data_IF_761897009906
#
_entry.id   IF_761897009906
#
_cell.length_a   1.000
_cell.length_b   1.000
_cell.length_c   1.000
_cell.angle_alpha   90.00
_cell.angle_beta   90.00
_cell.angle_gamma   90.00
#
_symmetry.space_group_name_H-M   'P 1'
#
loop_
_entity.id
_entity.type
_entity.pdbx_description
1 polymer ?
#
# COMPACT_ATOMS: atom_id res chain seq x y z
N UNK A 1 38.17 -7.69 -17.20
CA UNK A 1 38.71 -7.91 -15.74
C UNK A 1 37.11 -7.73 -15.12
N UNK A 2 36.82 -8.91 -14.54
CA UNK A 2 35.39 -9.46 -13.49
C UNK A 2 35.76 -8.60 -12.39
N UNK A 3 34.50 -7.40 -12.17
CA UNK A 3 34.87 -6.84 -10.96
C UNK A 3 34.22 -7.04 -9.62
N UNK A 4 34.62 -7.33 -8.68
CA UNK A 4 34.07 -8.12 -7.79
C UNK A 4 32.79 -6.91 -7.29
N UNK A 5 31.79 -7.48 -7.23
CA UNK A 5 30.60 -6.33 -6.79
C UNK A 5 31.04 -6.45 -5.30
N UNK A 6 30.85 -5.12 -4.59
CA UNK A 6 31.02 -4.95 -3.34
C UNK A 6 29.76 -5.77 -2.57
N UNK A 7 30.72 -6.95 -1.69
CA UNK A 7 30.11 -7.02 -0.48
C UNK A 7 29.60 -5.97 0.46
N UNK A 8 27.84 -6.18 0.26
CA UNK A 8 27.49 -5.16 1.26
C UNK A 8 26.75 -6.11 1.90
N UNK A 9 27.87 -5.29 3.50
CA UNK A 9 27.03 -5.41 4.69
C UNK A 9 25.76 -5.78 5.07
N UNK A 10 25.19 -6.59 5.60
CA UNK A 10 24.35 -7.01 5.87
C UNK A 10 23.80 -6.00 6.90
N UNK A 11 22.53 -5.93 6.86
CA UNK A 11 21.87 -4.12 7.35
C UNK A 11 21.93 -4.61 8.64
N UNK A 12 22.13 -3.57 9.71
CA UNK A 12 21.94 -4.19 11.00
C UNK A 12 20.30 -4.39 11.47
N UNK A 13 19.90 -5.33 12.06
CA UNK A 13 18.47 -5.96 12.50
C UNK A 13 18.09 -4.84 13.16
N UNK A 14 16.36 -5.04 12.74
CA UNK A 14 15.63 -4.24 13.66
C UNK A 14 15.93 -4.53 15.13
N UNK A 15 15.84 -3.00 15.13
CA UNK A 15 16.64 -2.58 17.13
C UNK A 15 15.40 -2.89 17.88
N UNK A 16 14.27 -3.28 17.50
CA UNK A 16 12.73 -3.38 18.34
C UNK A 16 12.90 -5.45 18.21
N UNK A 17 12.67 -6.06 19.38
CA UNK A 17 12.21 -7.11 19.84
C UNK A 17 11.27 -7.53 19.47
N UNK A 18 10.58 -8.50 18.81
CA UNK A 18 9.38 -8.82 18.66
C UNK A 18 8.51 -9.32 19.91
N UNK A 19 7.15 -8.95 20.45
CA UNK A 19 6.61 -8.76 21.74
C UNK A 19 7.00 -7.21 22.32
N UNK A 20 7.73 -6.78 22.01
CA UNK A 20 8.16 -5.38 22.67
C UNK A 20 6.69 -4.78 22.34
N UNK A 21 6.93 -3.16 23.07
CA UNK A 21 5.66 -2.08 22.41
C UNK A 21 6.65 -1.51 21.18
N UNK A 22 5.85 -0.65 20.54
CA UNK A 22 6.45 -0.46 19.60
C UNK A 22 5.47 0.90 18.96
N UNK A 23 6.42 2.23 18.53
CA UNK A 23 5.29 3.54 17.69
C UNK A 23 5.01 2.97 16.77
N UNK A 24 3.73 3.54 16.23
CA UNK A 24 3.58 3.26 14.77
C UNK A 24 4.42 4.43 13.86
N UNK A 25 4.96 5.18 14.11
CA UNK A 25 5.75 5.90 13.63
C UNK A 25 7.31 4.91 12.74
N UNK A 26 8.04 4.70 14.17
CA UNK A 26 8.61 3.47 14.14
C UNK A 26 8.38 2.31 13.59
N UNK A 27 7.25 1.69 13.25
CA UNK A 27 6.73 0.40 12.82
C UNK A 27 7.16 0.68 11.38
N UNK A 28 6.61 1.48 10.68
CA UNK A 28 6.43 1.91 9.76
C UNK A 28 7.37 2.53 8.45
N UNK A 29 8.69 2.62 9.78
CA UNK A 29 10.05 2.83 9.41
C UNK A 29 10.74 1.42 9.79
N UNK A 30 10.10 0.45 10.16
CA UNK A 30 11.07 -0.52 10.15
C UNK A 30 11.40 -1.03 8.55
N UNK A 31 12.17 -2.02 8.42
CA UNK A 31 13.59 -2.08 7.23
C UNK A 31 12.15 -3.25 6.04
N UNK A 32 12.17 -2.95 4.60
CA UNK A 32 11.72 -4.20 3.98
C UNK A 32 12.93 -5.58 3.88
N UNK A 33 12.96 -5.76 5.11
CA UNK A 33 13.76 -7.12 5.23
C UNK A 33 13.53 -8.51 4.54
N UNK A 34 11.99 -8.62 4.12
CA UNK A 34 11.40 -9.78 3.68
C UNK A 34 10.46 -10.04 4.69
N UNK A 35 10.42 -9.36 6.26
CA UNK A 35 8.87 -9.70 7.18
C UNK A 35 8.21 -8.49 6.66
N UNK A 36 6.98 -9.21 7.01
CA UNK A 36 6.06 -8.62 7.21
C UNK A 36 5.62 -7.90 8.83
N UNK A 37 5.57 -7.15 9.15
CA UNK A 37 5.51 -6.48 10.97
C UNK A 37 4.27 -5.87 11.05
N UNK A 38 3.60 -5.90 12.01
CA UNK A 38 2.59 -5.93 12.64
C UNK A 38 2.27 -5.09 13.88
N UNK A 39 1.50 -4.55 14.45
CA UNK A 39 1.61 -4.36 15.95
C UNK A 39 -0.27 -5.44 15.97
N UNK A 40 0.05 -5.90 17.60
CA UNK A 40 -1.03 -6.20 18.07
C UNK A 40 -2.18 -5.84 19.09
N UNK A 41 -3.03 -6.12 19.64
CA UNK A 41 -4.24 -4.92 20.33
C UNK A 41 -3.40 -4.08 21.76
N UNK A 42 -2.40 -4.97 21.98
CA UNK A 42 -1.43 -4.42 23.23
C UNK A 42 0.01 -3.16 22.23
N UNK A 43 -0.21 -2.97 20.98
CA UNK A 43 0.43 -2.05 20.33
C UNK A 43 2.02 -2.69 20.33
N UNK A 44 2.41 -4.29 20.45
CA UNK A 44 3.73 -4.77 20.17
C UNK A 44 3.90 -5.14 18.90
N UNK A 45 5.32 -5.15 18.69
CA UNK A 45 5.82 -6.02 17.80
C UNK A 45 5.39 -6.97 17.24
N UNK A 46 4.54 -7.31 16.27
CA UNK A 46 4.45 -8.75 15.69
C UNK A 46 4.99 -9.09 14.40
N UNK A 47 5.67 -10.23 14.44
CA UNK A 47 5.40 -10.70 12.66
C UNK A 47 4.49 -11.76 12.17
N UNK A 48 3.90 -10.92 10.91
CA UNK A 48 2.38 -11.52 10.47
C UNK A 48 2.89 -12.94 10.09
N UNK A 49 2.11 -14.04 10.54
CA UNK A 49 2.16 -15.39 9.89
C UNK A 49 1.92 -15.44 8.46
N UNK A 50 3.06 -16.54 7.67
CA UNK A 50 3.24 -17.03 6.38
C UNK A 50 1.45 -17.26 6.07
N UNK A 51 0.59 -17.95 6.82
CA UNK A 51 -0.43 -18.34 6.44
C UNK A 51 -1.64 -17.19 5.97
N UNK A 52 -1.87 -16.21 7.16
CA UNK A 52 -2.41 -14.57 6.47
C UNK A 52 -1.98 -14.24 5.85
N UNK A 53 -0.62 -14.00 5.01
CA UNK A 53 0.05 -13.55 3.66
C UNK A 53 -0.63 -14.76 2.40
N UNK A 54 -0.33 -15.89 2.90
CA UNK A 54 -1.27 -16.18 1.72
C UNK A 54 -2.34 -16.35 0.83
N UNK A 55 -3.36 -15.80 1.96
CA UNK A 55 -4.63 -15.72 1.86
C UNK A 55 -5.08 -14.54 0.91
N UNK A 56 -3.78 -13.36 1.76
CA UNK A 56 -4.27 -12.16 1.05
C UNK A 56 -3.53 -12.16 -0.34
N UNK A 57 -2.47 -13.04 -0.76
CA UNK A 57 -1.83 -12.72 -2.07
C UNK A 57 -2.16 -13.28 -2.92
N UNK A 58 -3.60 -13.96 -3.33
CA UNK A 58 -3.94 -14.71 -4.35
C UNK A 58 -4.64 -13.03 -5.20
N UNK A 59 -5.61 -12.37 -4.73
CA UNK A 59 -6.22 -11.27 -5.25
C UNK A 59 -4.94 -10.53 -5.97
N UNK A 60 -3.94 -10.01 -5.29
CA UNK A 60 -3.00 -9.16 -5.00
C UNK A 60 -2.12 -9.75 -6.62
N UNK A 61 -1.38 -10.73 -6.72
CA UNK A 61 -1.20 -11.80 -7.28
C UNK A 61 -1.69 -11.36 -8.88
N UNK A 62 -3.12 -11.97 -9.23
CA UNK A 62 -3.92 -11.89 -9.79
C UNK A 62 -3.84 -10.15 -10.23
N UNK A 63 -4.53 -9.36 -9.75
CA UNK A 63 -4.25 -7.92 -10.16
C UNK A 63 -3.28 -7.90 -10.89
N UNK A 64 -1.70 -7.41 -10.14
CA UNK A 64 -0.57 -7.23 -10.60
C UNK A 64 -0.23 -8.23 -12.13
N UNK A 65 -0.88 -9.58 -12.21
CA UNK A 65 -0.57 -10.14 -13.66
C UNK A 65 -1.69 -9.30 -14.66
N UNK A 66 -2.46 -8.75 -14.14
CA UNK A 66 -3.28 -8.07 -15.13
C UNK A 66 -3.39 -6.47 -15.59
N UNK A 67 -2.42 -6.13 -14.61
CA UNK A 67 -1.66 -4.97 -14.52
C UNK A 67 -0.28 -5.27 -15.51
N UNK A 68 0.69 -5.58 -15.39
CA UNK A 68 1.73 -5.89 -16.51
C UNK A 68 1.35 -6.45 -17.91
N UNK A 69 0.30 -6.93 -18.30
CA UNK A 69 -0.73 -7.09 -19.50
C UNK A 69 -1.74 -5.89 -20.39
N UNK A 70 -2.04 -4.97 -19.31
CA UNK A 70 -2.93 -4.20 -19.83
C UNK A 70 -2.64 -2.77 -20.01
N UNK A 71 -1.19 -2.30 -18.87
CA UNK A 71 -0.47 -1.41 -18.59
C UNK A 71 0.47 -0.96 -19.64
N UNK A 72 0.94 -0.06 -20.59
CA UNK A 72 1.79 -0.15 -21.69
C UNK A 72 3.49 0.27 -21.30
N UNK A 73 4.51 -0.05 -21.69
CA UNK A 73 5.80 0.11 -21.64
C UNK A 73 6.78 0.70 -20.49
N UNK A 74 5.60 1.89 -20.76
CA UNK A 74 6.36 3.13 -19.63
C UNK A 74 6.23 3.10 -18.24
N UNK A 75 4.53 2.00 -18.07
CA UNK A 75 3.97 2.40 -16.47
C UNK A 75 5.08 0.88 -15.80
N UNK A 76 5.09 0.93 -14.45
CA UNK A 76 5.64 -0.45 -13.86
C UNK A 76 4.75 -0.42 -12.57
N UNK A 77 4.68 -2.13 -12.25
CA UNK A 77 3.56 -2.16 -11.33
C UNK A 77 4.29 -2.71 -10.37
N UNK A 78 4.53 -3.06 -9.28
CA UNK A 78 4.52 -3.43 -7.99
C UNK A 78 3.85 -3.95 -6.78
N UNK A 79 3.85 -5.41 -6.56
CA UNK A 79 3.34 -5.94 -5.29
C UNK A 79 3.56 -5.34 -4.12
N UNK A 80 2.93 -5.05 -3.09
CA UNK A 80 3.43 -5.00 -1.48
C UNK A 80 4.80 -3.71 -1.51
N UNK A 81 4.80 -3.00 -2.38
CA UNK A 81 6.13 -1.91 -2.19
C UNK A 81 5.93 -0.91 -1.28
N UNK A 82 7.12 -1.12 0.16
CA UNK A 82 6.87 -0.03 1.01
C UNK A 82 7.47 1.46 0.25
N UNK A 83 6.48 2.47 -0.25
CA UNK A 83 6.37 3.39 -0.44
C UNK A 83 6.65 4.35 0.78
N UNK A 84 7.88 4.97 0.34
CA UNK A 84 8.37 6.40 1.62
C UNK A 84 7.60 7.80 1.35
N UNK A 85 6.67 7.93 2.17
CA UNK A 85 5.84 9.37 2.23
C UNK A 85 6.65 10.28 3.17
N UNK A 86 6.51 11.59 2.65
CA UNK A 86 7.22 12.54 3.48
C UNK A 86 6.22 12.86 5.02
N UNK A 87 4.46 12.77 4.25
CA UNK A 87 3.84 13.24 5.33
C UNK A 87 2.27 11.80 5.28
N UNK A 88 2.71 10.92 6.46
CA UNK A 88 1.71 9.74 7.44
C UNK A 88 0.67 10.57 8.14
N UNK A 89 -0.61 10.42 7.86
CA UNK A 89 -1.60 10.84 8.60
C UNK A 89 -1.99 9.52 9.69
N UNK A 90 -2.22 9.70 10.86
CA UNK A 90 -2.54 8.65 11.70
C UNK A 90 -4.65 8.94 11.64
N UNK A 91 -5.25 7.89 11.77
CA UNK A 91 -7.08 7.82 11.79
C UNK A 91 -7.09 9.16 12.74
N UNK A 92 -6.82 9.53 13.67
CA UNK A 92 -7.33 10.94 14.49
C UNK A 92 -7.09 12.22 14.04
N UNK A 93 -6.22 12.07 12.44
CA UNK A 93 -6.10 13.38 11.61
C UNK A 93 -4.65 13.95 12.29
N UNK A 94 -4.19 13.36 13.53
CA UNK A 94 -2.87 13.75 13.43
C UNK A 94 -1.69 13.71 12.28
N UNK A 95 -0.72 14.29 12.38
CA UNK A 95 0.37 14.01 11.42
C UNK A 95 1.48 13.31 11.68
N UNK A 96 1.64 11.89 11.61
CA UNK A 96 3.18 11.12 12.51
C UNK A 96 4.12 12.20 12.78
N UNK A 97 4.80 11.56 14.15
CA UNK A 97 6.22 11.99 13.99
C UNK A 97 7.03 11.60 13.69
N UNK A 98 8.64 11.76 12.96
CA UNK A 98 9.56 11.29 11.90
C UNK A 98 10.03 9.79 13.25
N UNK A 99 10.54 9.48 12.19
CA UNK A 99 11.18 8.04 13.14
C UNK A 99 12.69 8.16 12.93
N UNK A 100 13.23 7.80 14.13
CA UNK A 100 14.98 7.84 13.97
C UNK A 100 15.53 6.86 13.56
N UNK A 101 14.84 5.54 13.08
CA UNK A 101 15.13 4.60 11.73
C UNK A 101 15.61 4.51 10.53
N UNK A 102 14.51 5.69 9.89
CA UNK A 102 14.73 6.22 8.31
C UNK A 102 13.28 6.79 8.21
N UNK A 103 12.76 6.97 6.83
CA UNK A 103 11.51 7.31 6.57
C UNK A 103 10.72 6.52 6.77
N UNK A 104 9.81 6.94 7.15
CA UNK A 104 8.32 6.04 7.12
C UNK A 104 7.72 5.82 5.70
N UNK A 105 7.49 4.18 5.99
CA UNK A 105 6.62 4.11 4.37
C UNK A 105 5.29 3.42 4.67
N UNK A 106 4.06 3.84 3.50
CA UNK A 106 3.38 2.74 3.98
C UNK A 106 3.12 1.67 2.46
N UNK A 107 3.42 0.33 2.49
CA UNK A 107 2.90 -0.89 1.89
C UNK A 107 1.50 -0.81 1.15
N UNK A 108 1.12 -0.03 0.32
CA UNK A 108 0.16 -0.26 -0.43
C UNK A 108 0.18 -2.12 -0.74
N UNK A 109 -1.04 -2.69 -1.11
CA UNK A 109 -1.04 -3.75 -1.39
C UNK A 109 -0.63 -4.08 -2.80
N UNK A 110 -0.72 -3.03 -4.20
CA UNK A 110 -0.18 -2.61 -5.37
C UNK A 110 -0.36 -1.20 -5.55
N UNK A 111 0.85 -0.99 -6.11
CA UNK A 111 1.42 0.40 -6.67
C UNK A 111 1.84 0.25 -7.95
N UNK A 112 1.21 1.60 -8.59
CA UNK A 112 1.72 1.68 -10.05
C UNK A 112 2.28 3.04 -9.89
N UNK A 113 3.60 3.15 -10.96
CA UNK A 113 4.45 4.15 -11.85
C UNK A 113 4.43 4.23 -13.08
N UNK A 114 4.71 5.76 -13.24
CA UNK A 114 5.17 6.20 -14.69
C UNK A 114 5.82 5.80 -15.34
N UNK A 115 7.11 5.59 -14.52
CA UNK A 115 8.75 4.98 -15.12
C UNK A 115 9.02 4.10 -13.97
N UNK A 116 10.25 3.60 -14.36
CA UNK A 116 11.02 2.72 -12.94
C UNK A 116 10.77 3.92 -11.76
N UNK A 117 10.26 2.86 -10.91
CA UNK A 117 10.42 4.11 -9.60
C UNK A 117 11.69 4.31 -9.04
N UNK A 118 11.97 5.62 -8.64
CA UNK A 118 13.29 5.83 -7.92
C UNK A 118 13.27 5.01 -6.25
N UNK A 119 14.44 5.20 -5.61
CA UNK A 119 14.63 4.84 -4.10
C UNK A 119 15.23 5.87 -3.16
N UNK A 120 14.75 5.93 -2.17
CA UNK A 120 14.85 6.76 -1.13
C UNK A 120 15.48 5.92 -0.32
N UNK A 121 16.90 6.30 0.17
CA UNK A 121 17.95 5.49 1.42
C UNK A 121 17.59 6.49 2.74
N UNK A 122 17.85 5.28 3.71
CA UNK A 122 17.68 6.06 4.51
C UNK A 122 18.93 5.49 5.77
N UNK A 123 18.89 6.45 7.11
CA UNK A 123 20.62 6.42 7.31
C UNK A 123 21.02 5.06 7.40
N UNK A 124 20.75 3.57 7.33
CA UNK A 124 20.96 2.39 7.71
C UNK A 124 21.77 1.93 6.28
N UNK A 125 21.70 2.47 5.03
CA UNK A 125 21.59 2.36 4.17
C UNK A 125 20.37 1.25 3.21
N UNK A 126 19.08 1.38 3.76
CA UNK A 126 17.81 0.18 3.47
C UNK A 126 17.47 1.24 2.53
N UNK A 127 16.86 0.95 1.29
CA UNK A 127 15.76 1.69 0.43
C UNK A 127 14.97 1.36 0.47
N UNK A 128 13.49 2.17 0.33
CA UNK A 128 12.16 2.22 0.26
C UNK A 128 11.66 2.74 -0.83
N UNK A 129 10.99 2.50 -1.65
CA UNK A 129 9.98 3.52 -3.12
C UNK A 129 9.92 4.07 -2.71
N UNK A 130 10.49 5.50 -3.74
CA UNK A 130 10.18 6.98 -3.97
C UNK A 130 8.74 7.29 -4.44
N UNK A 131 7.70 8.35 -3.81
CA UNK A 131 6.26 7.83 -4.43
C UNK A 131 6.47 9.37 -5.21
N UNK A 132 7.87 9.81 -6.12
CA UNK A 132 7.52 10.03 -7.06
C UNK A 132 7.10 9.59 -8.56
N UNK A 133 6.67 9.90 -9.53
CA UNK A 133 5.73 9.42 -10.17
C UNK A 133 4.80 8.05 -10.19
N UNK A 134 4.60 8.08 -9.12
CA UNK A 134 3.10 7.01 -8.16
C UNK A 134 1.72 7.61 -9.02
N UNK A 135 1.26 6.96 -9.90
CA UNK A 135 0.03 7.32 -10.45
C UNK A 135 -1.06 6.59 -9.68
N UNK A 136 -0.68 5.29 -9.30
CA UNK A 136 -2.16 4.46 -8.72
C UNK A 136 -1.42 3.87 -7.27
N UNK A 137 -2.30 3.49 -6.57
CA UNK A 137 -2.29 2.83 -5.42
C UNK A 137 -3.25 2.34 -4.99
N UNK A 138 -3.53 0.59 -4.79
CA UNK A 138 -4.20 0.00 -4.84
C UNK A 138 -4.48 -0.87 -3.50
N UNK A 139 -5.62 -0.72 -2.97
CA UNK A 139 -5.57 -1.60 -1.53
C UNK A 139 -6.60 -2.80 -1.81
N UNK A 140 -6.65 -4.11 -1.39
CA UNK A 140 -7.58 -5.06 -1.02
C UNK A 140 -7.60 -4.95 0.55
N UNK A 141 -9.38 -4.95 0.70
CA UNK A 141 -9.63 -4.95 2.17
C UNK A 141 -9.94 -6.39 2.75
N UNK A 142 -8.99 -6.28 3.84
CA UNK A 142 -8.65 -7.08 4.72
C UNK A 142 -9.16 -6.85 6.30
N UNK A 143 -9.95 -8.14 6.72
CA UNK A 143 -10.47 -7.53 7.77
C UNK A 143 -9.98 -7.38 9.14
N UNK A 144 -8.43 -7.08 8.83
CA UNK A 144 -7.50 -6.90 10.00
C UNK A 144 -7.42 -5.57 9.53
N UNK A 145 -7.23 -4.61 7.92
CA UNK A 145 -6.75 -3.92 8.06
C UNK A 145 -7.71 -2.37 7.39
N UNK A 146 -8.71 -3.12 7.07
CA UNK A 146 -9.59 -2.02 6.23
C UNK A 146 -10.59 -0.61 6.75
N UNK A 147 -10.36 -0.72 7.95
CA UNK A 147 -10.40 0.85 8.36
C UNK A 147 -9.28 1.58 8.24
N UNK A 148 -8.24 1.01 7.81
CA UNK A 148 -6.72 2.07 7.81
C UNK A 148 -7.15 2.69 6.54
N UNK A 149 -7.41 1.36 5.34
CA UNK A 149 -7.55 1.56 3.98
C UNK A 149 -8.72 2.38 3.74
N UNK A 150 -9.95 2.63 4.49
CA UNK A 150 -11.15 3.52 4.39
C UNK A 150 -10.67 4.70 4.61
N UNK A 151 -9.65 5.05 5.69
CA UNK A 151 -9.40 6.38 6.58
C UNK A 151 -10.22 6.40 7.37
N UNK A 152 -11.43 5.29 8.34
CA UNK A 152 -12.35 5.55 8.71
C UNK A 152 -12.11 4.85 10.36
N UNK A 153 -12.27 5.33 11.28
CA UNK A 153 -12.47 4.79 13.04
C UNK A 153 -11.54 5.61 13.41
N UNK A 154 -10.88 5.51 14.84
CA UNK A 154 -10.24 5.72 15.48
C UNK A 154 -8.91 4.98 16.60
N UNK A 155 -8.86 4.07 15.30
CA UNK A 155 -7.71 3.16 16.04
C UNK A 155 -6.37 3.72 15.88
N UNK A 156 -5.48 3.44 17.00
CA UNK A 156 -3.89 3.55 16.35
C UNK A 156 -3.68 3.08 15.45
N UNK A 157 -3.91 3.66 13.86
CA UNK A 157 -3.49 3.14 12.39
C UNK A 157 -2.80 4.39 11.66
N UNK A 158 -2.56 4.15 10.52
CA UNK A 158 -2.69 5.00 9.67
C UNK A 158 -4.02 5.32 8.79
N UNK A 159 -4.50 6.42 8.63
CA UNK A 159 -5.15 7.15 7.63
C UNK A 159 -4.66 7.09 5.94
N UNK A 160 -4.86 5.89 5.68
CA UNK A 160 -3.98 5.77 4.29
C UNK A 160 -4.73 6.22 3.14
N UNK A 161 -5.63 6.38 3.70
CA UNK A 161 -6.75 7.56 2.20
C UNK A 161 -6.32 9.09 2.23
N UNK A 162 -6.02 9.61 3.60
CA UNK A 162 -5.76 10.99 3.67
C UNK A 162 -4.41 10.90 3.28
N UNK A 163 -3.15 10.01 3.42
CA UNK A 163 -1.87 10.00 3.32
C UNK A 163 -1.49 9.91 1.89
N UNK A 164 -2.44 9.02 1.19
CA UNK A 164 -2.05 8.85 -0.12
C UNK A 164 -2.28 10.57 -0.73
N UNK A 165 -3.64 11.20 -0.39
CA UNK A 165 -4.51 12.51 -1.05
C UNK A 165 -3.13 13.29 -1.09
N UNK A 166 -2.70 13.48 0.57
CA UNK A 166 -1.39 15.04 1.20
C UNK A 166 -0.66 14.69 0.32
N UNK A 167 0.01 13.11 -0.10
CA UNK A 167 1.56 13.37 -1.00
C UNK A 167 0.90 13.03 -2.45
N UNK A 168 -0.35 13.74 -2.96
CA UNK A 168 -0.53 13.96 -4.15
C UNK A 168 -0.54 12.76 -5.14
N UNK A 169 -0.37 11.04 -4.53
CA UNK A 169 -1.27 10.34 -5.22
C UNK A 169 -2.53 10.21 -6.35
N UNK A 170 -2.40 10.40 -7.34
CA UNK A 170 -3.16 10.62 -8.21
C UNK A 170 -4.83 10.00 -8.21
N UNK A 171 -4.60 8.70 -8.25
CA UNK A 171 -5.74 7.61 -7.75
C UNK A 171 -5.50 6.71 -7.03
N UNK A 172 -6.65 6.36 -6.52
CA UNK A 172 -6.33 5.50 -5.41
C UNK A 172 -8.07 4.52 -5.00
N UNK A 173 -7.33 3.20 -5.65
CA UNK A 173 -8.61 1.91 -5.57
C UNK A 173 -8.68 1.03 -4.08
N UNK A 174 -9.10 1.03 -3.88
CA UNK A 174 -9.97 0.33 -2.72
C UNK A 174 -10.92 -1.03 -3.13
N UNK A 175 -10.47 -2.59 -3.23
CA UNK A 175 -11.18 -3.72 -3.47
C UNK A 175 -11.75 -4.49 -2.31
N UNK A 176 -12.55 -4.75 -2.50
CA UNK A 176 -13.16 -5.87 -1.18
C UNK A 176 -13.35 -6.91 -1.56
N UNK A 177 -12.40 -7.91 -0.92
CA UNK A 177 -12.54 -9.35 -1.44
C UNK A 177 -13.02 -10.31 -0.40
N UNK A 178 -13.36 -9.84 0.72
CA UNK A 178 -13.54 -10.51 2.29
C UNK A 178 -13.88 -9.84 3.44
N UNK A 179 -14.58 -8.39 3.30
CA UNK A 179 -15.01 -7.57 4.47
C UNK A 179 -16.22 -7.87 3.99
N UNK A 180 -17.15 -8.37 5.12
CA UNK A 180 -18.65 -7.97 5.35
C UNK A 180 -18.92 -7.55 6.40
N UNK A 181 -18.74 -6.24 6.98
CA UNK A 181 -18.97 -5.23 8.17
C UNK A 181 -20.26 -4.42 7.33
N UNK A 182 -21.20 -4.16 7.96
CA UNK A 182 -21.90 -3.10 7.87
C UNK A 182 -21.24 -1.65 7.69
N UNK A 183 -19.93 -1.67 8.51
CA UNK A 183 -19.35 -0.27 8.71
C UNK A 183 -18.63 0.29 7.50
N UNK A 184 -18.28 -1.12 6.84
CA UNK A 184 -17.80 -1.17 5.56
C UNK A 184 -18.76 -0.36 3.96
N UNK A 185 -18.37 0.80 3.94
CA UNK A 185 -19.00 1.27 2.47
C UNK A 185 -18.65 0.57 1.28
N UNK A 186 -17.83 -0.36 0.93
CA UNK A 186 -17.78 -0.71 -0.27
C UNK A 186 -18.13 -2.44 0.05
N UNK A 187 -19.08 -2.54 -1.20
CA UNK A 187 -20.05 -3.97 -0.73
C UNK A 187 -18.65 -5.45 -1.00
N UNK A 188 -18.80 -6.29 -0.65
CA UNK A 188 -18.44 -7.49 -0.91
C UNK A 188 -18.55 -8.16 -2.32
N UNK A 189 -17.20 -7.94 -3.00
CA UNK A 189 -16.66 -8.36 -4.50
C UNK A 189 -16.67 -6.62 -5.10
N UNK A 190 -17.29 -5.68 -4.08
CA UNK A 190 -17.25 -4.18 -4.75
C UNK A 190 -15.40 -3.70 -5.03
N UNK A 191 -15.88 -2.23 -5.72
CA UNK A 191 -14.52 -1.17 -5.68
C UNK A 191 -15.35 0.13 -5.36
N UNK A 192 -14.12 0.80 -4.70
CA UNK A 192 -14.13 1.91 -4.92
C UNK A 192 -13.24 2.69 -5.07
N UNK A 193 -13.32 3.69 -6.36
CA UNK A 193 -12.09 4.02 -7.28
C UNK A 193 -12.47 5.67 -6.54
N UNK A 194 -11.07 6.34 -6.71
CA UNK A 194 -11.01 7.11 -6.11
C UNK A 194 -9.88 8.16 -7.28
N UNK A 195 -9.97 9.24 -7.41
CA UNK A 195 -9.16 10.09 -8.03
C UNK A 195 -9.21 11.63 -7.42
N UNK A 196 -7.96 12.04 -7.41
CA UNK A 196 -7.32 13.15 -6.68
C UNK A 196 -7.64 14.50 -7.41
N UNK A 197 -9.10 15.02 -6.79
CA UNK A 197 -9.88 16.51 -7.22
C UNK A 197 -8.29 17.42 -7.67
N UNK A 198 -8.82 18.22 -8.95
CA UNK A 198 -7.87 19.35 -9.15
C UNK A 198 -7.61 20.48 -8.20
N UNK A 199 -6.14 20.45 -7.64
CA UNK A 199 -5.51 20.97 -6.59
C UNK A 199 -5.12 19.89 -5.65
N UNK A 200 -5.51 18.87 -5.50
CA UNK A 200 -5.42 17.78 -4.72
C UNK A 200 -5.97 17.92 -3.22
N UNK A 201 -6.64 18.09 -2.59
CA UNK A 201 -7.19 18.41 -1.44
C UNK A 201 -8.54 17.71 -0.97
N UNK A 202 -9.14 16.73 -2.08
CA UNK A 202 -10.49 16.17 -2.04
C UNK A 202 -10.20 14.88 -3.07
N UNK A 203 -11.16 14.09 -2.53
CA UNK A 203 -10.91 12.79 -3.56
C UNK A 203 -12.31 12.56 -4.14
N UNK A 204 -12.02 12.06 -5.52
CA UNK A 204 -13.71 12.04 -6.63
C UNK A 204 -13.82 11.17 -6.39
N UNK A 205 -14.98 10.31 -6.55
CA UNK A 205 -15.17 9.12 -6.85
C UNK A 205 -15.38 8.74 -8.33
N UNK A 206 -14.66 7.78 -8.99
CA UNK A 206 -14.74 7.58 -10.11
C UNK A 206 -15.45 6.29 -10.40
N UNK A 207 -16.91 6.50 -11.35
CA UNK A 207 -17.99 5.73 -11.52
C UNK A 207 -17.68 4.29 -12.39
N UNK A 208 -17.96 3.72 -11.90
CA UNK A 208 -17.76 2.01 -12.34
C UNK A 208 -18.87 2.19 -13.51
N UNK A 209 -18.67 1.95 -14.66
CA UNK A 209 -19.55 1.41 -16.05
C UNK A 209 -19.86 0.06 -16.14
N UNK A 210 -20.82 -0.23 -16.34
CA UNK A 210 -20.88 -1.90 -16.72
C UNK A 210 -20.57 -2.89 -16.09
N UNK A 211 -19.89 -2.75 -14.96
CA UNK A 211 -18.87 -3.58 -13.81
C UNK A 211 -17.69 -3.54 -14.20
N UNK A 212 -16.98 -2.82 -15.40
CA UNK A 212 -15.65 -1.56 -15.22
C UNK A 212 -14.74 -0.94 -15.04
N UNK A 213 -13.84 -1.01 -14.09
CA UNK A 213 -13.14 -0.14 -13.62
C UNK A 213 -12.11 0.67 -14.16
N UNK A 214 -12.00 1.61 -14.74
CA UNK A 214 -10.98 2.50 -15.80
C UNK A 214 -9.94 3.48 -15.18
N UNK A 215 -9.47 3.56 -15.37
CA UNK A 215 -7.94 4.60 -14.52
C UNK A 215 -7.93 5.59 -15.58
N UNK A 216 -8.20 6.81 -15.01
CA UNK A 216 -7.82 8.26 -15.68
C UNK A 216 -6.02 8.51 -15.56
N UNK A 217 -5.13 8.00 -14.59
CA UNK A 217 -4.03 7.76 -13.93
C UNK A 217 -3.15 7.06 -14.73
N UNK A 218 -3.68 6.02 -15.58
CA UNK A 218 -3.02 4.84 -15.53
C UNK A 218 -3.36 4.16 -16.99
N UNK A 219 -2.30 4.93 -18.16
CA UNK A 219 -3.34 4.75 -19.50
C UNK A 219 -3.55 3.22 -19.83
N UNK A 220 -4.82 3.24 -20.43
CA UNK A 220 -4.91 2.30 -20.35
C UNK A 220 -5.66 1.02 -19.95
N UNK A 221 -5.19 1.16 -18.50
CA UNK A 221 -5.82 0.34 -17.38
C UNK A 221 -7.53 -0.09 -17.68
N UNK A 222 -7.72 -1.30 -17.61
CA UNK A 222 -9.26 -1.52 -17.83
C UNK A 222 -9.44 -2.59 -16.47
N UNK A 223 -10.59 -3.02 -15.76
CA UNK A 223 -10.62 -4.03 -15.05
C UNK A 223 -12.30 -4.18 -15.12
N UNK A 224 -12.70 -5.82 -15.84
CA UNK A 224 -13.30 -5.85 -15.44
C UNK A 224 -13.87 -6.95 -14.67
N UNK A 225 -14.85 -6.07 -13.25
CA UNK A 225 -14.92 -6.72 -11.97
C UNK A 225 -15.04 -7.79 -11.50
N UNK A 226 -16.09 -8.29 -12.41
CA UNK A 226 -16.56 -9.94 -12.19
C UNK A 226 -15.69 -11.12 -12.03
N UNK A 227 -15.19 -10.43 -13.50
CA UNK A 227 -14.23 -11.44 -14.59
C UNK A 227 -13.44 -11.69 -13.54
N UNK A 228 -12.67 -10.68 -12.77
CA UNK A 228 -11.41 -10.58 -12.04
C UNK A 228 -11.78 -11.27 -10.26
N UNK A 229 -12.65 -11.15 -9.79
CA UNK A 229 -13.20 -11.65 -9.03
C UNK A 229 -13.47 -13.45 -9.03
N UNK A 230 -13.86 -13.64 -10.32
CA UNK A 230 -14.28 -15.28 -10.97
C UNK A 230 -13.06 -15.74 -10.44
N UNK A 231 -11.99 -15.43 -11.50
CA UNK A 231 -10.43 -15.85 -11.48
C UNK A 231 -10.11 -15.72 -10.50
N UNK A 232 -10.29 -14.76 -9.25
CA UNK A 232 -9.50 -15.61 -8.16
C UNK A 232 -10.36 -16.45 -7.26
N UNK A 233 -11.19 -16.99 -7.68
CA UNK A 233 -12.06 -18.16 -7.05
C UNK A 233 -12.40 -17.39 -5.79
N UNK A 234 -12.98 -16.16 -5.57
CA UNK A 234 -13.51 -15.79 -4.61
C UNK A 234 -14.97 -15.48 -4.35
#
# INVERSE_FOLDING_TARGET
MLGTLPQTTRPTSCPYQVGAPIELADLLALPPDGNDYGRDEDGRLVIMSPDDQKKHNNPINRFVAILIREIGPSCVARSEPSVAFAKIRHLRGQLLRESFLGPRAVQPDVAVWGCEPEYVEGPTGLTWYSPKDLLLVVEILSPGTWHSDLGIGEADDVDRKRTYLESGVPEYWILNSAVDDPACSVPLRGALLLSAAPGGQAWEEIPIEGGKLCSRAVPGLALDLESFWRDCRI
#
